data_IF_805521548089
#
_entry.id   IF_805521548089
#
_cell.length_a   1.000
_cell.length_b   1.000
_cell.length_c   1.000
_cell.angle_alpha   90.00
_cell.angle_beta   90.00
_cell.angle_gamma   90.00
#
_symmetry.space_group_name_H-M   'P 1'
#
loop_
_entity.id
_entity.type
_entity.pdbx_description
1 polymer ?
#
# COMPACT_ATOMS: atom_id res chain seq x y z
N UNK A 1 -9.03 -3.02 -6.78
CA UNK A 1 -8.48 -1.56 -7.74
C UNK A 1 -9.67 -0.81 -8.59
N UNK A 2 -9.87 0.40 -7.97
CA UNK A 2 -11.09 0.48 -8.64
C UNK A 2 -10.51 2.42 -9.94
N UNK A 3 -10.95 2.68 -10.58
CA UNK A 3 -10.93 4.03 -11.20
C UNK A 3 -11.96 4.88 -10.67
N UNK A 4 -11.62 6.25 -11.08
CA UNK A 4 -12.76 7.36 -10.24
C UNK A 4 -14.19 7.09 -10.17
N UNK A 5 -14.20 6.49 -11.18
CA UNK A 5 -15.70 6.36 -11.14
C UNK A 5 -16.11 4.93 -10.40
N UNK A 6 -15.70 4.56 -9.65
CA UNK A 6 -15.99 3.09 -8.81
C UNK A 6 -15.84 1.76 -9.78
N UNK A 7 -15.82 2.27 -10.64
CA UNK A 7 -15.25 0.68 -11.59
C UNK A 7 -13.83 -0.14 -11.20
N UNK A 8 -14.42 -1.38 -10.65
CA UNK A 8 -13.54 -2.34 -10.48
C UNK A 8 -12.62 -2.59 -11.64
N UNK A 9 -11.44 -2.91 -11.82
CA UNK A 9 -10.75 -2.60 -13.18
C UNK A 9 -10.21 -4.03 -12.89
N UNK A 10 -9.38 -4.16 -11.19
CA UNK A 10 -9.03 -5.91 -10.72
C UNK A 10 -8.93 -5.91 -9.02
N UNK A 11 -9.42 -7.60 -8.95
CA UNK A 11 -8.97 -7.99 -7.60
C UNK A 11 -8.46 -9.03 -7.51
N UNK A 12 -7.58 -9.34 -6.33
CA UNK A 12 -6.66 -10.44 -6.35
C UNK A 12 -6.78 -10.83 -4.42
N UNK A 13 -5.78 -11.44 -4.70
CA UNK A 13 -6.25 -12.41 -3.30
C UNK A 13 -4.44 -12.96 -2.59
N UNK A 14 -4.27 -13.45 -1.83
CA UNK A 14 -3.01 -13.73 -1.46
C UNK A 14 -3.17 -14.33 -0.03
N UNK A 15 -2.80 -16.10 0.07
CA UNK A 15 -2.90 -17.10 0.80
C UNK A 15 -1.54 -16.26 2.11
N UNK A 16 -1.45 -15.34 3.46
CA UNK A 16 -0.23 -15.44 3.96
C UNK A 16 -0.71 -16.37 5.76
N UNK A 17 -1.45 -17.22 5.41
CA UNK A 17 -1.36 -17.88 7.00
C UNK A 17 -1.64 -17.45 7.95
N UNK A 18 -1.00 -17.97 9.31
CA UNK A 18 -0.82 -16.95 10.88
C UNK A 18 -0.42 -15.75 10.62
N UNK A 19 -0.76 -14.74 10.21
CA UNK A 19 -0.82 -13.25 10.14
C UNK A 19 -1.30 -12.22 11.41
N UNK A 20 -0.68 -10.78 11.82
CA UNK A 20 -1.42 -10.04 11.92
C UNK A 20 -2.22 -9.11 11.34
N UNK A 21 -3.41 -8.43 11.55
CA UNK A 21 -3.88 -7.50 10.39
C UNK A 21 -3.46 -6.42 10.47
N UNK A 22 -2.65 -5.61 10.39
CA UNK A 22 -1.10 -4.97 10.47
C UNK A 22 -0.79 -5.30 9.00
N UNK A 23 -0.11 -6.65 9.33
CA UNK A 23 0.81 -7.23 8.23
C UNK A 23 0.03 -7.51 7.09
N UNK A 24 -1.15 -7.89 7.40
CA UNK A 24 -1.98 -8.51 5.70
C UNK A 24 -2.66 -7.64 5.29
N UNK A 25 -2.89 -5.94 5.83
CA UNK A 25 -2.81 -4.75 5.21
C UNK A 25 -1.66 -4.80 4.20
N UNK A 26 -0.38 -4.28 4.65
CA UNK A 26 0.68 -3.69 3.95
C UNK A 26 1.09 -4.77 2.94
N UNK A 27 1.05 -5.61 3.56
CA UNK A 27 0.60 -6.96 1.89
C UNK A 27 -0.02 -6.69 1.00
N UNK A 28 -1.28 -6.68 1.32
CA UNK A 28 -1.87 -6.36 -0.07
C UNK A 28 -2.15 -4.85 -0.25
N UNK A 29 -1.27 -4.09 0.20
CA UNK A 29 -1.08 -2.86 -0.30
C UNK A 29 0.09 -3.18 -0.97
N UNK A 30 0.96 -3.37 -1.01
CA UNK A 30 2.20 -4.12 -1.31
C UNK A 30 2.01 -4.59 -2.62
N UNK A 31 0.99 -5.90 -2.91
CA UNK A 31 0.67 -6.51 -3.97
C UNK A 31 -0.25 -5.78 -4.70
N UNK A 32 -1.18 -4.99 -4.32
CA UNK A 32 -1.80 -3.99 -4.87
C UNK A 32 -1.05 -3.02 -5.86
N UNK A 33 -0.10 -2.43 -5.40
CA UNK A 33 0.71 -1.40 -6.21
C UNK A 33 1.37 -2.01 -7.05
N UNK A 34 2.11 -3.26 -6.57
CA UNK A 34 3.10 -4.23 -7.54
C UNK A 34 2.38 -4.51 -9.04
N UNK A 35 1.21 -4.84 -8.49
CA UNK A 35 0.37 -5.03 -9.54
C UNK A 35 -0.20 -3.58 -10.66
N UNK A 36 -0.82 -2.72 -10.11
CA UNK A 36 -1.10 -0.98 -10.55
C UNK A 36 -0.22 -0.59 -11.22
N UNK A 37 1.57 -0.61 -11.06
CA UNK A 37 2.61 -0.64 -11.92
C UNK A 37 3.03 -1.48 -12.85
N UNK A 38 2.79 -2.98 -12.95
CA UNK A 38 2.65 -3.51 -13.96
C UNK A 38 1.86 -3.49 -15.26
N UNK A 39 0.86 -2.49 -14.64
CA UNK A 39 -0.28 -1.95 -15.73
C UNK A 39 -0.20 -0.70 -16.26
N UNK A 40 1.25 -0.34 -15.62
CA UNK A 40 1.53 1.08 -15.94
C UNK A 40 0.90 2.53 -15.28
N UNK A 41 0.39 2.15 -14.55
CA UNK A 41 -0.68 3.81 -13.92
C UNK A 41 0.37 4.38 -12.65
N UNK A 42 1.08 5.51 -12.55
CA UNK A 42 1.72 5.52 -11.85
C UNK A 42 1.26 6.90 -10.62
N UNK A 43 -0.10 7.34 -10.57
CA UNK A 43 -0.49 7.60 -9.59
C UNK A 43 -1.76 6.87 -8.99
N UNK A 44 -1.36 6.70 -7.93
CA UNK A 44 -2.87 5.76 -7.02
C UNK A 44 -2.91 6.49 -5.66
N UNK A 45 -4.53 6.53 -4.83
CA UNK A 45 -4.77 6.38 -4.16
C UNK A 45 -4.74 5.06 -2.90
N UNK A 46 -4.40 5.29 -1.96
CA UNK A 46 -4.32 4.19 -1.37
C UNK A 46 -5.47 4.47 -0.26
N UNK A 47 -6.78 3.48 -0.27
CA UNK A 47 -7.65 3.73 0.89
C UNK A 47 -7.64 2.02 1.62
N UNK A 48 -7.12 2.35 3.14
CA UNK A 48 -7.37 1.55 4.41
C UNK A 48 -8.32 1.51 5.34
N UNK A 49 -9.25 1.03 5.81
CA UNK A 49 -9.44 1.55 6.96
C UNK A 49 -8.61 0.99 8.46
N UNK A 50 -7.34 1.01 8.18
CA UNK A 50 -6.43 0.89 9.43
C UNK A 50 -5.31 1.99 9.40
N UNK A 51 -5.80 2.59 10.59
CA UNK A 51 -5.24 3.79 10.98
C UNK A 51 -3.68 3.81 11.27
N UNK A 52 -3.32 2.17 11.78
CA UNK A 52 -1.79 2.20 12.22
C UNK A 52 -1.19 1.78 10.70
N UNK A 53 -1.80 1.12 9.70
CA UNK A 53 -1.17 1.40 8.57
C UNK A 53 -0.59 2.43 8.14
N UNK A 54 -1.77 3.16 8.02
CA UNK A 54 -1.92 4.87 7.79
C UNK A 54 -0.97 5.61 8.11
N UNK A 55 -0.77 5.75 9.23
CA UNK A 55 0.67 6.26 9.96
C UNK A 55 1.79 5.66 9.63
N UNK A 56 2.30 4.45 9.87
CA UNK A 56 3.10 3.26 8.97
C UNK A 56 3.60 4.04 7.88
N UNK A 57 2.48 3.80 6.83
CA UNK A 57 2.95 4.23 5.79
C UNK A 57 3.16 5.93 5.42
N UNK A 58 2.92 6.45 6.22
CA UNK A 58 3.21 8.59 5.91
C UNK A 58 4.28 9.00 7.04
N UNK A 59 4.87 7.92 8.03
CA UNK A 59 5.59 7.91 8.89
C UNK A 59 7.15 7.92 8.18
N UNK A 60 6.80 6.85 7.22
CA UNK A 60 8.50 6.35 6.21
C UNK A 60 8.81 7.84 5.75
N UNK A 61 8.34 8.41 5.42
CA UNK A 61 8.57 10.09 4.45
C UNK A 61 9.12 10.77 5.64
N UNK A 62 9.34 10.70 6.98
CA UNK A 62 10.24 11.62 7.83
C UNK A 62 11.33 10.88 8.78
N UNK A 63 11.74 9.60 7.68
CA UNK A 63 13.06 8.90 8.54
C UNK A 63 14.05 9.12 6.79
N UNK A 64 13.79 9.71 6.05
CA UNK A 64 14.59 9.85 5.11
C UNK A 64 15.62 11.16 5.41
N UNK A 65 15.69 11.91 6.36
CA UNK A 65 16.04 13.42 6.82
C UNK A 65 17.20 12.87 7.75
N UNK A 66 17.86 12.25 7.76
CA UNK A 66 19.42 11.65 8.12
C UNK A 66 19.94 11.63 7.34
N UNK A 67 20.10 12.89 6.81
CA UNK A 67 21.45 13.29 5.99
C UNK A 67 22.90 13.07 7.21
N UNK A 68 23.73 12.13 6.36
CA UNK A 68 25.10 12.41 6.89
C UNK A 68 25.79 13.66 7.37
N UNK A 69 25.64 13.54 8.45
CA UNK A 69 26.60 14.96 8.98
C UNK A 69 27.92 14.32 10.09
N UNK A 70 28.77 14.06 9.37
CA UNK A 70 29.92 13.98 10.37
C UNK A 70 30.82 13.44 10.90
#
# INVERSE_FOLDING_TARGET
>A
MCKQEGECILGFNRYLGLCSVFDAELWGILDGLSLIQKKGYQKVVIHTGNLEVVKAIQDVHLTDSSSALL
#
